data_IF_889712731073
#
_entry.id   IF_889712731073
#
_cell.length_a   1.000
_cell.length_b   1.000
_cell.length_c   1.000
_cell.angle_alpha   90.00
_cell.angle_beta   90.00
_cell.angle_gamma   90.00
#
_symmetry.space_group_name_H-M   'P 1'
#
loop_
_entity.id
_entity.type
_entity.pdbx_description
1 polymer ?
#
# COMPACT_ATOMS: atom_id res chain seq x y z
N UNK A 1 2.82 10.37 -24.84
CA UNK A 1 3.01 9.89 -23.20
C UNK A 1 5.27 8.72 -23.81
N UNK A 2 5.70 10.03 -23.12
CA UNK A 2 7.28 8.76 -22.74
C UNK A 2 7.21 7.46 -22.51
N UNK A 3 8.13 6.52 -23.50
CA UNK A 3 8.49 5.12 -23.39
C UNK A 3 9.07 5.05 -21.51
N UNK A 4 8.94 3.43 -21.11
CA UNK A 4 9.52 3.18 -20.11
C UNK A 4 11.05 3.51 -20.44
N UNK A 5 12.10 3.07 -20.82
CA UNK A 5 13.65 3.72 -20.92
C UNK A 5 13.78 5.04 -20.78
N UNK A 6 13.02 5.73 -21.41
CA UNK A 6 13.30 7.27 -21.59
C UNK A 6 12.61 7.97 -19.71
N UNK A 7 11.80 7.21 -19.06
CA UNK A 7 11.67 7.57 -17.56
C UNK A 7 12.44 6.92 -16.90
N UNK A 8 13.18 5.69 -17.05
CA UNK A 8 13.87 4.84 -16.06
C UNK A 8 15.02 5.73 -16.36
N UNK A 9 15.55 6.90 -17.54
CA UNK A 9 16.97 7.43 -17.51
C UNK A 9 16.51 8.22 -16.75
N UNK A 10 15.35 9.26 -16.81
CA UNK A 10 14.66 10.28 -15.94
C UNK A 10 14.87 9.60 -14.27
N UNK A 11 15.11 8.52 -14.21
CA UNK A 11 14.97 7.88 -12.49
C UNK A 11 16.48 8.21 -11.97
N UNK A 12 17.13 7.55 -13.27
CA UNK A 12 19.07 7.45 -13.15
C UNK A 12 19.34 8.87 -12.90
N UNK A 13 19.03 10.07 -13.45
CA UNK A 13 19.74 11.31 -13.83
C UNK A 13 19.94 11.59 -12.03
N UNK A 14 20.58 12.19 -11.69
CA UNK A 14 21.29 12.60 -10.49
C UNK A 14 21.05 14.59 -10.23
N UNK A 15 20.87 14.74 -11.58
CA UNK A 15 21.08 16.61 -11.92
C UNK A 15 19.39 16.60 -11.64
N UNK A 16 18.65 15.97 -11.82
CA UNK A 16 16.62 16.28 -11.61
C UNK A 16 16.66 16.21 -9.86
N UNK A 17 15.61 16.68 -9.69
CA UNK A 17 15.23 17.24 -8.47
C UNK A 17 14.43 15.73 -7.85
N UNK A 18 14.84 14.93 -6.88
CA UNK A 18 14.16 14.06 -6.08
C UNK A 18 12.63 13.79 -6.34
N UNK A 19 11.88 14.44 -6.55
CA UNK A 19 10.16 14.62 -7.06
C UNK A 19 10.18 14.53 -8.55
N UNK A 20 10.54 14.79 -9.49
CA UNK A 20 10.99 14.56 -10.51
C UNK A 20 11.25 12.76 -11.11
N UNK A 21 12.11 12.83 -10.47
CA UNK A 21 12.70 11.32 -10.20
C UNK A 21 11.80 10.44 -10.09
N UNK A 22 10.99 10.77 -8.62
CA UNK A 22 10.09 9.78 -8.10
C UNK A 22 8.37 9.72 -9.34
N UNK A 23 8.61 11.06 -10.13
CA UNK A 23 7.58 10.93 -10.84
C UNK A 23 7.35 10.08 -12.24
N UNK A 24 9.00 9.97 -12.53
CA UNK A 24 9.51 9.04 -13.53
C UNK A 24 9.39 7.42 -13.10
N UNK A 25 9.53 7.34 -11.61
CA UNK A 25 9.52 5.94 -11.24
C UNK A 25 8.14 5.39 -11.19
N UNK A 26 6.95 6.27 -11.05
CA UNK A 26 5.60 6.13 -10.89
C UNK A 26 5.35 5.70 -12.35
N UNK A 27 5.45 6.52 -13.53
CA UNK A 27 5.57 6.33 -15.08
C UNK A 27 6.04 4.84 -15.26
N UNK A 28 7.24 4.26 -15.18
CA UNK A 28 7.60 3.36 -15.09
C UNK A 28 6.44 2.04 -14.50
N UNK A 29 6.14 2.64 -13.77
CA UNK A 29 4.86 1.87 -13.00
C UNK A 29 3.74 1.52 -13.98
N UNK A 30 3.33 2.61 -14.31
CA UNK A 30 2.19 2.59 -14.87
C UNK A 30 2.05 1.59 -16.62
N UNK A 31 3.69 2.12 -17.08
CA UNK A 31 4.10 0.93 -18.70
C UNK A 31 4.18 -0.68 -17.67
N UNK A 32 4.89 -1.15 -16.32
CA UNK A 32 4.46 -2.40 -16.56
C UNK A 32 4.73 -2.24 -14.11
N UNK A 33 2.96 -3.10 -14.42
CA UNK A 33 2.36 -3.55 -13.21
C UNK A 33 2.23 -4.83 -12.99
N UNK A 34 2.76 -5.45 -12.51
CA UNK A 34 2.36 -7.00 -13.12
C UNK A 34 1.56 -7.72 -12.05
N UNK A 35 1.58 -7.19 -10.54
CA UNK A 35 -0.17 -6.97 -9.85
C UNK A 35 -0.80 -6.03 -10.04
N UNK A 36 -1.02 -5.32 -11.09
CA UNK A 36 -1.99 -4.61 -11.42
C UNK A 36 -1.33 -2.94 -10.49
N UNK A 37 -1.61 -1.94 -11.12
CA UNK A 37 -0.70 -0.36 -10.69
C UNK A 37 -0.34 -0.37 -9.27
N UNK A 38 -1.52 -0.20 -8.01
CA UNK A 38 -1.45 0.27 -6.83
C UNK A 38 -1.22 -1.09 -5.79
N UNK A 39 -1.43 -2.31 -6.40
CA UNK A 39 -0.47 -3.18 -5.50
C UNK A 39 1.14 -3.61 -6.22
N UNK A 40 1.37 -3.17 -7.20
CA UNK A 40 3.09 -3.02 -7.76
C UNK A 40 3.70 -1.41 -7.20
N UNK A 41 2.97 -0.91 -7.30
CA UNK A 41 3.45 0.40 -6.30
C UNK A 41 3.37 0.21 -4.78
N UNK A 42 2.87 -0.51 -4.23
CA UNK A 42 3.08 -0.82 -2.87
C UNK A 42 4.16 -1.74 -2.78
N UNK A 43 4.19 -3.13 -3.77
CA UNK A 43 5.38 -3.72 -3.67
C UNK A 43 6.65 -2.76 -3.57
N UNK A 44 6.89 -2.17 -4.82
CA UNK A 44 8.11 -1.16 -4.82
C UNK A 44 8.44 -0.48 -3.28
N UNK A 45 7.05 0.59 -2.58
CA UNK A 45 6.88 0.86 -1.81
C UNK A 45 8.08 0.01 -0.67
N UNK A 46 7.09 -1.44 -0.50
CA UNK A 46 7.74 -2.13 0.82
C UNK A 46 9.64 -2.47 0.79
N UNK A 47 8.93 -3.02 -0.30
CA UNK A 47 10.27 -4.41 -0.75
C UNK A 47 11.79 -3.46 -1.26
N UNK A 48 11.39 -2.43 -2.23
CA UNK A 48 12.87 -1.20 -2.57
C UNK A 48 13.17 -0.10 -1.21
N UNK A 49 12.32 -0.16 0.16
CA UNK A 49 12.10 0.52 0.83
C UNK A 49 11.72 1.90 0.56
N UNK A 50 11.46 2.39 -0.02
CA UNK A 50 10.72 3.70 -0.65
C UNK A 50 10.32 5.07 0.39
N UNK A 51 10.98 5.72 0.97
CA UNK A 51 10.91 6.00 2.08
C UNK A 51 9.91 7.77 1.50
N UNK A 52 9.14 7.89 2.55
CA UNK A 52 7.87 9.26 2.78
C UNK A 52 9.03 10.58 2.30
N UNK A 53 10.35 10.39 3.01
CA UNK A 53 11.34 11.86 2.65
C UNK A 53 12.27 10.97 1.96
N UNK A 54 12.50 10.86 0.78
CA UNK A 54 13.22 10.60 -0.29
C UNK A 54 15.01 10.96 0.29
N UNK A 55 15.50 11.77 1.00
CA UNK A 55 16.75 12.55 1.38
C UNK A 55 16.70 11.37 2.17
N UNK A 56 16.03 10.90 3.21
CA UNK A 56 16.36 9.54 3.92
C UNK A 56 17.33 8.90 2.91
N UNK A 57 17.03 8.56 2.05
CA UNK A 57 17.27 7.50 1.27
C UNK A 57 17.16 7.18 -0.16
N UNK A 58 18.03 8.19 -0.96
CA UNK A 58 17.66 8.35 -2.18
C UNK A 58 18.18 7.55 -3.31
N UNK A 59 18.84 6.39 -2.87
CA UNK A 59 19.41 4.81 -3.04
C UNK A 59 17.99 4.29 -3.41
N UNK A 60 17.07 4.33 -2.88
CA UNK A 60 15.87 3.78 -2.87
C UNK A 60 14.72 3.40 -4.16
N UNK A 61 15.20 4.95 -5.02
CA UNK A 61 14.66 4.86 -6.42
C UNK A 61 15.26 3.96 -7.00
N UNK A 62 16.67 3.65 -7.02
CA UNK A 62 17.17 2.95 -8.33
C UNK A 62 17.12 1.71 -7.63
N UNK A 63 16.35 1.04 -6.61
CA UNK A 63 16.05 0.13 -6.46
C UNK A 63 15.16 -0.15 -6.97
N UNK A 64 14.06 0.37 -6.84
CA UNK A 64 12.69 -0.06 -7.10
C UNK A 64 12.81 -0.05 -8.99
N UNK A 65 13.81 0.97 -9.41
CA UNK A 65 13.59 0.79 -10.84
C UNK A 65 14.19 -0.68 -11.09
N UNK A 66 15.62 -1.11 -10.79
CA UNK A 66 16.14 -2.23 -11.31
C UNK A 66 15.53 -3.24 -10.84
N UNK A 67 14.44 -3.36 -9.63
CA UNK A 67 13.59 -4.54 -9.62
C UNK A 67 12.66 -4.67 -10.76
N UNK A 68 12.03 -3.36 -11.47
CA UNK A 68 10.93 -2.98 -12.02
C UNK A 68 11.37 -3.71 -13.82
N UNK A 69 12.74 -3.38 -13.58
CA UNK A 69 13.13 -3.34 -15.14
C UNK A 69 14.20 -4.63 -15.53
N UNK A 70 14.30 -5.44 -13.76
CA UNK A 70 14.23 -6.85 -14.16
C UNK A 70 13.37 -7.53 -14.21
N UNK A 71 12.29 -6.94 -13.94
CA UNK A 71 11.02 -8.24 -13.96
C UNK A 71 10.10 -7.45 -15.45
N UNK A 72 10.58 -6.51 -16.11
CA UNK A 72 9.96 -6.03 -17.02
C UNK A 72 11.20 -6.97 -18.39
N UNK A 73 12.54 -6.82 -18.24
CA UNK A 73 13.29 -7.67 -19.24
C UNK A 73 12.52 -8.82 -19.24
N UNK A 74 12.41 -9.98 -18.21
CA UNK A 74 11.66 -11.02 -18.38
C UNK A 74 10.57 -11.05 -19.01
N UNK A 75 9.68 -10.23 -19.48
CA UNK A 75 8.09 -10.11 -19.52
C UNK A 75 8.71 -9.68 -21.17
N UNK A 76 9.35 -9.03 -21.50
CA UNK A 76 9.94 -8.40 -22.99
C UNK A 76 10.66 -9.81 -23.79
N UNK A 77 11.60 -10.22 -23.11
CA UNK A 77 12.05 -11.59 -23.84
C UNK A 77 10.89 -12.40 -23.69
N UNK A 78 10.02 -12.77 -23.53
CA UNK A 78 8.80 -13.84 -23.49
C UNK A 78 7.92 -12.83 -24.78
N UNK A 79 7.53 -12.39 -24.75
CA UNK A 79 7.03 -11.91 -25.66
C UNK A 79 7.69 -11.37 -27.02
N UNK A 80 8.82 -11.21 -26.99
CA UNK A 80 9.69 -11.05 -28.44
C UNK A 80 9.62 -12.76 -28.81
N UNK A 81 9.55 -13.14 -28.15
CA UNK A 81 9.56 -15.41 -28.50
C UNK A 81 8.27 -15.46 -28.97
N UNK A 82 7.40 -15.18 -28.20
CA UNK A 82 5.95 -15.34 -28.09
C UNK A 82 5.84 -14.53 -30.30
N UNK A 83 6.03 -13.15 -30.18
CA UNK A 83 5.79 -12.37 -31.56
C UNK A 83 6.24 -13.08 -32.68
N UNK A 84 7.99 -13.73 -32.78
CA UNK A 84 8.54 -14.24 -33.09
C UNK A 84 8.07 -15.71 -33.87
N UNK A 85 7.79 -16.37 -32.60
CA UNK A 85 7.03 -17.48 -33.43
C UNK A 85 5.82 -17.74 -34.03
N UNK A 86 5.15 -16.60 -33.25
CA UNK A 86 3.97 -16.28 -34.52
C UNK A 86 4.15 -15.69 -35.28
N UNK A 87 4.84 -14.52 -35.96
CA UNK A 87 5.31 -14.75 -37.44
C UNK A 87 5.48 -15.64 -38.54
N UNK A 88 6.20 -16.61 -37.48
CA UNK A 88 6.94 -17.92 -38.30
C UNK A 88 5.35 -18.70 -38.78
N UNK A 89 4.55 -19.07 -37.44
CA UNK A 89 3.28 -19.83 -37.98
C UNK A 89 2.36 -19.29 -38.54
N UNK A 90 2.17 -17.91 -38.62
CA UNK A 90 1.26 -17.00 -39.82
C UNK A 90 1.82 -17.26 -41.38
N UNK A 91 3.39 -17.41 -41.32
CA UNK A 91 3.49 -17.38 -42.78
C UNK A 91 3.80 -19.14 -42.84
N UNK A 92 3.76 -19.65 -42.11
CA UNK A 92 3.34 -21.09 -42.37
C UNK A 92 1.39 -21.82 -42.06
N UNK A 93 0.62 -20.59 -42.62
CA UNK A 93 -0.35 -20.67 -42.52
C UNK A 93 -1.29 -21.14 -41.29
N UNK A 94 -0.71 -20.80 -40.28
CA UNK A 94 -1.45 -21.16 -38.77
C UNK A 94 -1.63 -20.32 -38.11
N UNK A 95 -3.26 -19.41 -38.58
CA UNK A 95 -3.52 -18.43 -38.04
C UNK A 95 -4.51 -18.41 -36.95
N UNK A 96 -4.41 -19.43 -36.50
CA UNK A 96 -5.13 -19.42 -34.61
C UNK A 96 -4.26 -19.51 -33.66
N UNK A 97 -4.40 -18.21 -32.66
CA UNK A 97 -3.33 -18.71 -31.98
C UNK A 97 -3.63 -19.91 -30.56
N UNK A 98 -2.61 -20.23 -30.05
CA UNK A 98 -2.87 -21.48 -29.19
C UNK A 98 -3.40 -20.95 -27.82
N UNK A 99 -4.07 -21.68 -26.68
CA UNK A 99 -4.76 -21.32 -25.67
C UNK A 99 -3.62 -20.96 -24.49
N UNK A 100 -2.44 -21.42 -24.52
CA UNK A 100 -1.32 -21.19 -23.65
C UNK A 100 -0.82 -19.74 -23.69
N UNK A 101 -1.23 -18.95 -25.68
CA UNK A 101 -1.18 -17.77 -25.60
C UNK A 101 -1.89 -16.85 -25.00
N UNK A 102 -3.07 -17.10 -24.52
CA UNK A 102 -4.24 -16.03 -24.39
C UNK A 102 -3.44 -15.07 -23.60
N UNK A 103 -2.50 -15.71 -22.31
CA UNK A 103 -1.44 -14.76 -21.37
C UNK A 103 -1.24 -13.05 -21.98
N UNK A 104 -0.64 -13.16 -23.08
CA UNK A 104 -0.39 -12.07 -24.40
C UNK A 104 -1.13 -11.07 -24.62
N UNK A 105 -2.49 -11.84 -24.48
CA UNK A 105 -3.80 -10.54 -24.77
C UNK A 105 -4.01 -9.79 -23.25
N UNK A 106 -3.67 -10.36 -22.46
CA UNK A 106 -3.98 -9.59 -21.15
C UNK A 106 -3.57 -8.08 -21.14
N UNK A 107 -4.08 -7.02 -20.28
CA UNK A 107 -3.70 -5.52 -20.09
C UNK A 107 -1.91 -6.20 -19.36
N UNK A 108 -1.24 -5.64 -19.51
CA UNK A 108 0.19 -5.59 -18.52
C UNK A 108 0.07 -5.68 -17.30
N UNK A 109 -0.35 -6.38 -16.57
CA UNK A 109 -0.70 -7.27 -15.29
C UNK A 109 -0.94 -8.61 -15.34
N UNK A 110 0.15 -9.59 -15.43
CA UNK A 110 -0.13 -10.86 -14.50
C UNK A 110 -0.59 -11.45 -13.79
N UNK A 111 -0.71 -10.76 -12.81
CA UNK A 111 -0.70 -11.61 -11.37
C UNK A 111 -1.72 -10.30 -10.81
N UNK A 112 -2.96 -10.12 -11.12
CA UNK A 112 -3.70 -8.77 -10.55
C UNK A 112 -4.14 -9.24 -8.82
N UNK A 113 -3.90 -8.09 -8.18
CA UNK A 113 -3.86 -8.31 -6.67
C UNK A 113 -4.96 -7.28 -6.38
N UNK A 114 -6.40 -7.18 -5.84
CA UNK A 114 -7.40 -6.45 -5.97
C UNK A 114 -6.98 -5.61 -4.44
N UNK A 115 -6.46 -6.33 -3.17
CA UNK A 115 -5.97 -5.66 -2.12
C UNK A 115 -4.41 -5.40 -2.61
N UNK A 116 -3.96 -4.06 -2.43
CA UNK A 116 -3.08 -3.58 -2.57
C UNK A 116 -1.86 -4.38 -1.57
N UNK A 117 -2.17 -4.54 -0.10
CA UNK A 117 -1.31 -4.95 0.87
C UNK A 117 -1.39 -6.16 0.39
N UNK A 118 -1.55 -7.20 -0.01
CA UNK A 118 -1.99 -8.86 -0.09
C UNK A 118 -1.28 -9.04 -1.34
N UNK A 119 0.17 -9.20 -1.77
CA UNK A 119 0.64 -9.69 -2.84
C UNK A 119 1.43 -10.56 -2.70
N UNK A 120 2.04 -11.71 -3.67
CA UNK A 120 3.83 -11.61 -3.67
C UNK A 120 4.61 -10.69 -3.04
N UNK A 121 5.43 -11.19 -1.72
CA UNK A 121 6.77 -10.51 -1.26
C UNK A 121 7.70 -10.90 -2.08
N UNK A 122 7.95 -12.11 -2.51
CA UNK A 122 9.45 -12.29 -2.91
C UNK A 122 10.08 -11.00 -4.98
N UNK A 123 10.74 -11.07 -5.02
CA UNK A 123 11.28 -10.29 -6.15
C UNK A 123 10.14 -10.15 -7.28
N UNK A 124 10.05 -8.69 -8.07
CA UNK A 124 8.87 -9.45 -8.90
C UNK A 124 9.44 -10.26 -10.17
N UNK A 125 11.02 -10.13 -10.78
CA UNK A 125 11.62 -10.90 -11.22
C UNK A 125 11.05 -12.12 -11.55
N UNK A 126 11.19 -12.67 -9.95
CA UNK A 126 10.92 -14.33 -9.41
C UNK A 126 9.65 -14.64 -9.96
N UNK A 127 8.59 -13.83 -9.31
CA UNK A 127 7.12 -13.84 -9.61
C UNK A 127 6.99 -13.91 -11.07
N UNK A 128 7.41 -12.86 -11.67
CA UNK A 128 7.20 -12.93 -13.38
C UNK A 128 7.81 -13.94 -14.05
N UNK A 129 9.34 -14.06 -13.73
CA UNK A 129 9.85 -15.72 -14.40
C UNK A 129 8.53 -17.09 -14.37
N UNK A 130 8.18 -17.18 -12.81
CA UNK A 130 7.36 -18.65 -12.64
C UNK A 130 6.07 -18.43 -13.01
N UNK A 131 5.78 -17.27 -12.97
CA UNK A 131 4.07 -16.58 -13.97
C UNK A 131 4.51 -17.06 -15.41
N UNK A 132 5.48 -16.31 -16.12
CA UNK A 132 5.60 -16.74 -17.50
C UNK A 132 5.75 -18.46 -17.84
N UNK A 133 6.50 -19.08 -16.75
CA UNK A 133 6.58 -20.55 -17.50
C UNK A 133 5.11 -21.25 -16.96
N UNK A 134 4.58 -20.83 -16.05
CA UNK A 134 3.41 -21.43 -15.74
C UNK A 134 2.54 -21.42 -16.57
N UNK A 135 2.09 -20.23 -17.42
CA UNK A 135 1.30 -19.61 -18.26
C UNK A 135 1.83 -20.19 -19.71
N UNK A 136 2.99 -20.47 -20.31
CA UNK A 136 3.43 -21.58 -21.07
C UNK A 136 3.62 -22.78 -21.15
N UNK A 137 3.10 -23.58 -19.73
CA UNK A 137 2.51 -24.82 -19.32
C UNK A 137 0.89 -25.17 -19.70
N UNK A 138 1.39 -26.09 -20.74
CA UNK A 138 0.00 -27.13 -21.30
C UNK A 138 -0.90 -27.51 -20.02
N UNK A 139 -0.23 -27.38 -18.78
CA UNK A 139 -0.80 -28.24 -17.33
C UNK A 139 -2.17 -27.43 -16.89
N UNK A 140 -2.95 -28.30 -16.77
CA UNK A 140 -4.36 -28.03 -15.65
C UNK A 140 -4.19 -26.82 -14.56
N UNK A 141 -4.82 -25.74 -14.42
CA UNK A 141 -4.88 -24.94 -13.16
C UNK A 141 -4.28 -25.58 -11.90
N UNK A 142 -2.80 -25.78 -11.59
CA UNK A 142 -2.61 -26.62 -10.56
C UNK A 142 -3.64 -26.16 -9.14
N UNK A 143 -3.48 -26.99 -8.02
CA UNK A 143 -3.83 -26.73 -6.68
C UNK A 143 -2.99 -26.14 -5.91
N UNK A 144 -1.57 -25.64 -6.55
CA UNK A 144 -0.68 -24.55 -5.98
C UNK A 144 -0.90 -22.88 -6.38
N UNK A 145 -0.87 -22.23 -6.28
CA UNK A 145 -0.53 -20.69 -7.01
C UNK A 145 0.39 -20.30 -7.47
N UNK A 146 0.37 -20.00 -8.28
CA UNK A 146 1.57 -19.95 -9.24
C UNK A 146 2.53 -18.70 -8.95
N UNK A 147 2.11 -17.57 -8.51
CA UNK A 147 2.58 -16.76 -7.38
C UNK A 147 3.13 -16.85 -6.19
N UNK A 148 2.73 -17.46 -5.73
CA UNK A 148 3.48 -17.55 -4.15
C UNK A 148 3.60 -19.10 -3.57
N UNK A 149 3.53 -20.07 -4.79
CA UNK A 149 3.50 -21.27 -4.21
C UNK A 149 2.72 -22.45 -3.11
N UNK A 150 1.67 -21.09 -2.77
CA UNK A 150 0.57 -21.62 -1.90
C UNK A 150 -0.55 -22.65 -2.37
N UNK A 151 -1.05 -23.56 -1.27
CA UNK A 151 -2.08 -24.07 -1.74
C UNK A 151 -3.37 -23.54 -1.88
N UNK A 152 -3.68 -23.15 -3.11
CA UNK A 152 -5.37 -22.46 -3.75
C UNK A 152 -6.58 -23.35 -3.33
N UNK A 153 -7.32 -22.81 -2.13
CA UNK A 153 -8.27 -23.16 -1.85
C UNK A 153 -9.51 -22.41 -2.56
N UNK A 154 -9.25 -21.20 -3.18
CA UNK A 154 -10.08 -20.37 -3.21
C UNK A 154 -9.82 -19.12 -4.26
N UNK A 155 -10.12 -18.97 -4.59
CA UNK A 155 -10.05 -17.27 -5.28
C UNK A 155 -11.01 -15.66 -4.91
N UNK A 156 -9.87 -14.70 -4.59
CA UNK A 156 -8.30 -14.77 -4.40
C UNK A 156 -7.35 -15.54 -3.85
N UNK A 157 -6.15 -16.28 -4.19
CA UNK A 157 -5.20 -16.46 -3.59
C UNK A 157 -5.40 -16.13 -1.87
N UNK A 158 -5.61 -16.87 -1.22
CA UNK A 158 -5.76 -16.61 0.11
C UNK A 158 -4.20 -16.69 1.09
N UNK A 159 -3.44 -17.14 0.22
CA UNK A 159 -2.11 -16.56 0.64
C UNK A 159 -1.29 -15.41 0.43
N UNK A 160 -1.73 -15.11 -0.65
CA UNK A 160 -1.18 -14.06 -1.48
C UNK A 160 -1.95 -12.66 -2.19
N UNK A 161 -3.27 -13.08 -1.91
CA UNK A 161 -4.38 -11.89 -2.80
C UNK A 161 -4.57 -12.14 -4.56
N UNK A 162 -3.99 -13.37 -5.06
CA UNK A 162 -3.77 -13.08 -6.57
C UNK A 162 -4.72 -13.57 -6.96
N UNK A 163 -5.62 -12.95 -8.45
CA UNK A 163 -7.04 -13.16 -8.67
C UNK A 163 -6.54 -13.71 -10.60
N UNK A 164 -5.32 -13.57 -10.87
CA UNK A 164 -5.85 -13.98 -12.28
C UNK A 164 -4.89 -15.23 -12.69
N UNK A 165 -5.42 -16.60 -13.35
CA UNK A 165 -4.40 -17.77 -13.56
C UNK A 165 -5.67 -18.44 -14.65
N UNK A 166 -6.28 -17.81 -15.30
CA UNK A 166 -6.70 -18.31 -17.00
C UNK A 166 -8.00 -17.96 -17.31
N UNK A 167 -8.49 -17.72 -18.82
CA UNK A 167 -9.34 -17.29 -19.69
C UNK A 167 -10.60 -17.44 -18.98
N UNK A 168 -11.25 -18.38 -17.49
CA UNK A 168 -11.83 -18.26 -17.90
C UNK A 168 -12.00 -18.10 -15.97
N UNK A 169 -11.27 -17.89 -15.58
CA UNK A 169 -11.43 -17.11 -13.76
C UNK A 169 -11.16 -15.89 -13.83
N UNK A 170 -10.85 -15.09 -15.40
CA UNK A 170 -11.27 -13.88 -15.38
C UNK A 170 -11.26 -13.73 -17.20
N UNK A 171 -12.33 -14.16 -17.87
CA UNK A 171 -12.75 -13.69 -18.88
C UNK A 171 -12.72 -12.28 -19.10
N UNK A 172 -12.11 -11.54 -19.91
CA UNK A 172 -13.03 -10.51 -20.31
C UNK A 172 -14.38 -10.10 -20.22
N UNK A 173 -14.64 -9.48 -19.06
CA UNK A 173 -15.75 -9.55 -18.90
C UNK A 173 -16.89 -9.20 -20.16
N UNK A 174 -17.53 -10.16 -20.44
CA UNK A 174 -18.24 -9.73 -21.54
C UNK A 174 -19.76 -8.64 -21.69
N UNK A 175 -19.85 -7.94 -19.94
CA UNK A 175 -20.67 -6.70 -19.85
C UNK A 175 -19.98 -5.72 -19.55
N UNK A 176 -18.24 -5.38 -19.52
CA UNK A 176 -17.81 -4.39 -19.45
C UNK A 176 -17.91 -3.96 -17.59
N UNK A 177 -18.08 -4.90 -17.01
CA UNK A 177 -17.41 -4.36 -15.31
C UNK A 177 -15.98 -4.32 -14.97
N UNK A 178 -15.49 -3.19 -14.29
CA UNK A 178 -14.12 -2.89 -13.63
C UNK A 178 -14.17 -4.42 -12.84
N UNK A 179 -12.46 -5.06 -12.87
CA UNK A 179 -12.14 -5.40 -11.50
C UNK A 179 -13.27 -5.04 -10.30
N UNK A 180 -13.98 -5.78 -9.31
CA UNK A 180 -14.44 -5.28 -8.48
C UNK A 180 -13.64 -4.40 -7.63
N UNK A 181 -14.67 -3.69 -7.08
CA UNK A 181 -13.58 -2.50 -6.39
C UNK A 181 -13.06 -2.90 -5.36
N UNK A 182 -11.74 -2.30 -5.14
CA UNK A 182 -11.02 -2.94 -4.48
C UNK A 182 -11.50 -3.09 -2.64
N UNK A 183 -11.74 -4.03 -2.02
CA UNK A 183 -11.96 -3.83 -1.03
C UNK A 183 -11.82 -3.41 0.18
N UNK A 184 -12.50 -2.50 0.90
CA UNK A 184 -12.48 -1.31 1.71
C UNK A 184 -12.14 -1.64 3.04
N UNK A 185 -10.63 -2.40 2.73
CA UNK A 185 -9.77 -3.63 3.57
C UNK A 185 -8.20 -2.54 3.46
N UNK A 186 -8.25 -2.36 2.69
CA UNK A 186 -6.63 -2.10 1.81
C UNK A 186 -5.96 -0.81 2.36
N UNK A 187 -4.91 -0.64 2.37
CA UNK A 187 -4.21 1.25 2.25
C UNK A 187 -4.84 2.08 1.45
N UNK A 188 -5.97 3.11 1.99
CA UNK A 188 -6.12 3.95 1.39
C UNK A 188 -5.20 4.18 0.29
N UNK A 189 -5.40 4.76 -0.90
CA UNK A 189 -4.29 4.84 -2.11
C UNK A 189 -3.78 5.62 -1.87
N UNK A 190 -4.29 6.87 -1.46
CA UNK A 190 -3.29 8.51 -1.04
C UNK A 190 -1.87 7.91 0.05
N UNK A 191 -2.27 7.14 0.64
CA UNK A 191 -0.99 6.68 1.51
C UNK A 191 0.27 5.99 1.09
N UNK A 192 -0.26 4.82 0.25
CA UNK A 192 0.45 4.05 -0.51
C UNK A 192 1.35 5.16 -1.53
N UNK A 193 0.16 5.85 -2.36
CA UNK A 193 0.93 6.88 -2.87
C UNK A 193 1.61 7.79 -2.53
N UNK A 194 1.75 7.95 -1.39
CA UNK A 194 2.62 9.02 -0.41
C UNK A 194 3.21 8.21 0.29
N UNK A 195 3.12 6.86 0.47
CA UNK A 195 4.62 5.93 0.52
C UNK A 195 4.37 5.51 2.40
N UNK A 196 3.60 5.89 2.80
CA UNK A 196 3.25 6.25 4.07
C UNK A 196 2.64 5.11 4.82
N UNK A 197 3.48 3.79 4.54
CA UNK A 197 2.93 2.34 4.66
C UNK A 197 3.21 1.29 5.70
N UNK A 198 2.60 0.43 6.21
CA UNK A 198 3.46 -0.14 7.47
C UNK A 198 4.55 -0.82 6.85
N UNK A 199 5.79 -0.52 7.22
CA UNK A 199 7.00 -1.29 7.43
C UNK A 199 6.93 -2.68 8.18
N UNK A 200 7.79 -3.36 8.20
CA UNK A 200 8.12 -4.40 9.18
C UNK A 200 8.48 -4.19 10.38
N UNK A 201 8.80 -3.30 10.42
CA UNK A 201 9.09 -2.62 11.79
C UNK A 201 8.23 -1.69 12.68
N UNK A 202 6.43 -1.60 11.42
CA UNK A 202 5.51 -0.75 12.51
C UNK A 202 4.73 -1.87 13.26
N UNK A 203 4.86 -1.32 14.40
CA UNK A 203 3.60 -1.77 15.58
C UNK A 203 1.97 -1.22 15.63
N UNK A 204 1.14 -1.75 15.95
CA UNK A 204 -0.28 -0.69 16.07
C UNK A 204 -1.17 -2.49 15.88
N UNK A 205 -2.62 -1.37 15.73
CA UNK A 205 -3.45 -2.45 15.89
C UNK A 205 -4.65 -1.29 14.79
N UNK A 206 -5.96 -2.19 14.45
CA UNK A 206 -7.30 -1.91 14.12
C UNK A 206 -6.59 -1.82 12.12
N UNK A 207 -7.87 -1.65 11.65
CA UNK A 207 -7.62 -1.79 10.21
C UNK A 207 -8.17 -0.14 10.00
N UNK A 208 -7.58 0.02 8.62
CA UNK A 208 -7.73 1.62 7.99
C UNK A 208 -8.47 1.75 7.78
N UNK A 209 -9.76 1.19 6.60
CA UNK A 209 -11.36 1.51 6.45
C UNK A 209 -11.80 1.68 7.38
N UNK A 210 -11.32 1.60 9.06
CA UNK A 210 -12.37 1.55 10.14
C UNK A 210 -11.29 2.31 10.80
N UNK A 211 -10.87 2.11 12.05
CA UNK A 211 -10.01 3.16 12.97
C UNK A 211 -8.98 1.92 13.17
N UNK A 212 -7.78 2.69 12.70
CA UNK A 212 -6.30 2.39 12.76
C UNK A 212 -5.26 3.27 13.84
N UNK A 213 -4.26 2.71 14.47
CA UNK A 213 -3.14 3.36 15.11
C UNK A 213 -1.92 2.54 14.90
N UNK A 214 -0.92 3.00 14.60
CA UNK A 214 0.55 2.76 14.36
C UNK A 214 1.56 3.60 14.90
N UNK A 215 2.59 3.32 14.94
CA UNK A 215 4.10 3.67 14.90
C UNK A 215 4.57 2.79 14.62
N UNK A 216 6.12 3.54 13.63
CA UNK A 216 7.03 3.22 12.84
C UNK A 216 8.21 3.75 13.92
N UNK A 217 9.27 3.00 14.47
CA UNK A 217 10.12 3.42 15.39
C UNK A 217 11.21 4.26 13.64
N UNK A 218 12.05 5.08 13.99
CA UNK A 218 12.66 5.50 13.27
C UNK A 218 14.03 5.21 13.79
N UNK A 219 14.56 5.26 15.32
CA UNK A 219 15.97 5.42 16.34
C UNK A 219 16.16 4.26 16.76
N UNK A 220 16.83 3.52 17.36
CA UNK A 220 17.76 2.60 17.89
C UNK A 220 17.03 2.40 19.39
N UNK A 221 16.63 3.45 19.96
CA UNK A 221 16.31 3.39 21.16
C UNK A 221 14.79 2.70 20.91
N UNK A 222 14.27 3.25 19.72
CA UNK A 222 12.91 2.37 19.41
C UNK A 222 11.68 3.49 19.98
N UNK A 223 12.21 4.35 21.03
CA UNK A 223 11.23 5.84 21.66
C UNK A 223 10.69 6.36 20.71
N UNK A 224 11.42 6.70 19.73
CA UNK A 224 11.04 7.91 18.62
C UNK A 224 10.71 7.20 17.47
N UNK A 225 9.81 8.31 16.49
CA UNK A 225 9.57 6.83 15.40
C UNK A 225 7.98 8.12 14.70
N UNK A 226 7.38 7.45 13.55
CA UNK A 226 6.40 8.42 13.15
C UNK A 226 5.07 7.29 13.52
N UNK A 227 4.34 8.67 14.38
CA UNK A 227 3.27 8.13 14.68
C UNK A 227 2.06 8.28 13.58
N UNK A 228 1.01 7.55 13.49
CA UNK A 228 -0.45 7.41 12.58
C UNK A 228 -1.36 7.10 12.96
N UNK A 229 -2.55 7.76 13.00
CA UNK A 229 -3.95 7.27 13.03
C UNK A 229 -4.67 7.28 11.90
N UNK A 230 -5.31 6.47 11.71
CA UNK A 230 -6.33 6.50 10.34
C UNK A 230 -7.83 6.26 10.51
N UNK A 231 -8.56 7.21 10.33
CA UNK A 231 -10.06 7.16 10.48
C UNK A 231 -10.64 7.26 8.94
N UNK A 232 -11.29 6.23 8.64
CA UNK A 232 -11.93 5.78 7.53
C UNK A 232 -11.38 5.56 5.97
N UNK A 233 -9.53 5.22 6.62
CA UNK A 233 -8.77 5.60 5.47
C UNK A 233 -7.94 7.33 5.47
N UNK A 234 -8.55 7.99 5.91
CA UNK A 234 -7.79 9.68 5.96
C UNK A 234 -6.92 9.53 7.26
N UNK A 235 -5.32 8.95 7.02
CA UNK A 235 -4.39 9.53 7.98
C UNK A 235 -4.48 11.25 8.21
N UNK A 236 -4.23 10.71 9.99
CA UNK A 236 -4.26 12.22 10.42
C UNK A 236 -3.14 12.71 11.15
N UNK A 237 -2.00 12.28 10.94
CA UNK A 237 -0.46 12.26 11.48
C UNK A 237 0.08 13.28 10.26
N UNK A 238 1.06 14.22 10.21
CA UNK A 238 1.60 14.71 9.41
C UNK A 238 2.97 14.22 8.57
N UNK A 239 3.13 12.20 9.33
CA UNK A 239 4.67 11.81 9.39
C UNK A 239 5.74 12.50 10.25
N UNK A 240 5.56 13.11 10.80
CA UNK A 240 7.32 13.73 11.65
C UNK A 240 7.44 12.20 12.91
N UNK A 241 8.47 12.90 13.09
CA UNK A 241 9.11 11.88 14.43
C UNK A 241 8.39 12.26 15.64
N UNK A 242 8.01 11.80 16.75
CA UNK A 242 7.45 11.87 17.95
C UNK A 242 8.01 10.50 19.10
N UNK A 243 8.00 11.31 20.27
CA UNK A 243 7.90 10.20 21.40
C UNK A 243 6.68 9.42 21.13
N UNK A 244 6.65 7.95 21.46
CA UNK A 244 5.40 7.12 21.38
C UNK A 244 4.65 7.05 22.59
N UNK A 245 5.57 7.56 23.62
CA UNK A 245 4.62 8.01 25.01
C UNK A 245 3.99 9.03 25.18
N UNK A 246 3.60 9.81 24.21
CA UNK A 246 2.56 10.66 24.21
C UNK A 246 1.26 10.55 23.46
N UNK A 247 1.56 9.83 22.43
CA UNK A 247 0.20 9.14 22.16
C UNK A 247 -0.19 7.80 22.19
N UNK A 248 0.62 7.01 23.13
CA UNK A 248 0.07 5.82 23.77
C UNK A 248 -0.75 6.78 24.75
N UNK A 249 -0.85 7.86 25.75
CA UNK A 249 -1.79 8.10 26.58
C UNK A 249 -3.03 8.50 25.81
N UNK A 250 -2.75 9.64 24.73
CA UNK A 250 -3.68 10.03 23.65
C UNK A 250 -4.46 8.76 23.42
N UNK A 251 -4.51 7.83 22.81
CA UNK A 251 -5.16 6.78 22.21
C UNK A 251 -5.81 5.79 23.50
N UNK A 252 -4.92 6.18 24.64
CA UNK A 252 -5.83 5.38 25.99
C UNK A 252 -7.09 6.46 26.26
N UNK A 253 -6.70 7.49 26.15
CA UNK A 253 -8.45 8.72 26.34
C UNK A 253 -9.34 8.38 25.34
N UNK A 254 -8.87 8.02 24.34
CA UNK A 254 -9.84 7.86 22.77
C UNK A 254 -10.49 6.77 23.35
N UNK A 255 -9.74 5.81 23.77
CA UNK A 255 -10.28 4.35 24.38
C UNK A 255 -11.61 4.48 25.23
N UNK A 256 -11.26 5.50 26.32
CA UNK A 256 -12.10 5.78 27.23
C UNK A 256 -13.51 6.39 26.67
N UNK A 257 -12.96 7.64 25.90
CA UNK A 257 -13.91 8.17 25.15
C UNK A 257 -15.03 7.17 24.62
N UNK A 258 -14.50 6.46 23.80
CA UNK A 258 -15.36 4.78 22.98
C UNK A 258 -16.15 3.93 24.07
N UNK A 259 -15.81 3.84 25.31
CA UNK A 259 -16.28 3.08 25.74
C UNK A 259 -17.81 3.63 26.65
N UNK A 260 -17.11 5.11 26.84
CA UNK A 260 -18.28 5.64 28.14
C UNK A 260 -19.52 6.03 27.39
N UNK A 261 -20.74 5.07 27.85
CA UNK A 261 -22.11 5.54 27.07
C UNK A 261 -22.51 6.86 27.06
N UNK A 262 -23.61 7.07 26.05
CA UNK A 262 -24.27 7.97 26.00
C UNK A 262 -23.74 9.07 24.56
N UNK A 263 -24.32 10.24 24.56
CA UNK A 263 -24.09 10.62 23.65
C UNK A 263 -23.12 12.00 23.72
N UNK A 264 -22.27 12.77 23.29
CA UNK A 264 -21.75 13.80 23.91
C UNK A 264 -21.05 14.64 22.49
N UNK A 265 -21.69 16.40 22.87
CA UNK A 265 -21.48 17.03 21.77
C UNK A 265 -19.71 17.30 21.43
N UNK A 266 -19.59 18.04 20.47
CA UNK A 266 -17.79 18.42 20.07
C UNK A 266 -16.70 18.75 21.15
N UNK A 267 -16.22 17.38 21.48
CA UNK A 267 -15.10 17.90 22.81
C UNK A 267 -13.58 18.26 21.75
N UNK A 268 -13.12 19.60 22.14
CA UNK A 268 -11.97 19.20 21.55
C UNK A 268 -11.03 18.38 22.14
N UNK A 269 -10.26 17.65 21.03
CA UNK A 269 -9.64 16.50 21.31
C UNK A 269 -7.83 16.93 20.73
N UNK A 270 -6.79 16.66 21.69
CA UNK A 270 -6.05 16.58 21.64
C UNK A 270 -5.26 15.21 21.33
N UNK A 271 -3.85 15.31 20.00
CA UNK A 271 -3.86 13.49 19.76
C UNK A 271 -1.81 14.41 20.04
N UNK A 272 -1.83 15.06 20.47
CA UNK A 272 -0.19 15.24 20.74
C UNK A 272 0.62 16.29 19.39
N UNK A 273 1.89 16.34 19.44
CA UNK A 273 2.32 17.47 18.25
C UNK A 273 1.99 16.73 16.73
N UNK A 274 2.38 15.54 16.29
CA UNK A 274 1.74 14.81 14.98
C UNK A 274 0.94 15.53 14.18
N UNK A 275 -0.37 15.59 15.27
CA UNK A 275 -1.47 16.15 14.63
C UNK A 275 -1.74 17.80 15.20
N UNK A 276 -0.63 18.73 15.66
CA UNK A 276 -0.94 20.41 15.88
C UNK A 276 -1.17 20.88 14.42
N UNK A 277 -1.40 20.67 13.11
CA UNK A 277 -1.46 21.09 12.24
C UNK A 277 -2.64 20.86 11.90
N UNK A 278 -4.06 20.01 12.99
CA UNK A 278 -5.40 19.97 13.04
C UNK A 278 -6.15 20.88 14.00
N UNK A 279 -6.98 21.43 13.57
CA UNK A 279 -7.80 21.69 15.09
C UNK A 279 -8.88 20.28 14.54
N UNK A 280 -9.00 19.43 15.58
CA UNK A 280 -9.61 18.69 16.06
C UNK A 280 -10.84 18.69 17.01
N UNK A 281 -12.02 18.21 17.16
CA UNK A 281 -12.98 17.66 17.36
C UNK A 281 -13.39 16.28 17.83
N UNK A 282 -14.12 15.93 18.69
CA UNK A 282 -14.42 14.37 18.95
C UNK A 282 -15.77 14.50 19.61
N UNK A 283 -16.89 14.43 18.68
CA UNK A 283 -18.48 14.21 18.97
C UNK A 283 -18.79 12.75 19.47
N UNK A 284 -19.21 12.41 20.20
CA UNK A 284 -19.70 10.65 20.48
C UNK A 284 -21.35 10.30 20.32
N UNK A 285 -21.78 9.31 20.06
CA UNK A 285 -22.89 8.81 19.74
C UNK A 285 -22.95 7.64 20.63
N UNK A 286 -24.23 6.90 20.54
CA UNK A 286 -24.50 5.49 21.43
C UNK A 286 -23.51 4.30 20.77
N UNK A 287 -22.96 4.29 19.37
CA UNK A 287 -22.64 3.49 18.21
C UNK A 287 -21.54 3.83 17.63
N UNK A 288 -21.11 5.53 17.65
CA UNK A 288 -20.21 5.91 16.56
C UNK A 288 -19.28 7.14 17.25
N UNK A 289 -18.37 7.53 17.03
CA UNK A 289 -17.40 8.64 17.16
C UNK A 289 -17.13 9.30 15.37
N UNK A 290 -17.39 10.46 16.03
CA UNK A 290 -17.43 11.68 14.80
C UNK A 290 -16.09 12.82 15.48
N UNK A 291 -14.89 12.01 13.96
CA UNK A 291 -13.82 12.88 14.52
C UNK A 291 -13.99 14.32 13.34
N UNK A 292 -14.19 15.54 14.11
CA UNK A 292 -14.29 17.07 12.97
C UNK A 292 -12.49 17.52 13.11
N UNK A 293 -12.55 17.51 11.75
CA UNK A 293 -11.18 17.75 11.32
C UNK A 293 -11.30 19.55 11.14
N UNK A 294 -10.31 20.27 11.21
CA UNK A 294 -10.15 21.69 10.33
C UNK A 294 -8.36 21.88 10.41
N UNK A 295 -7.90 22.51 9.17
CA UNK A 295 -6.49 22.56 9.25
C UNK A 295 -6.44 23.88 10.17
N UNK A 296 -5.17 23.86 11.04
CA UNK A 296 -5.46 25.08 11.70
C UNK A 296 -4.55 26.20 10.79
N UNK A 297 -5.22 27.74 10.88
CA UNK A 297 -4.38 28.74 10.74
C UNK A 297 -2.89 28.97 10.72
N UNK A 298 -2.74 28.02 12.17
CA UNK A 298 -1.26 28.57 12.54
C UNK A 298 -0.03 27.73 11.63
N UNK A 299 -0.73 26.68 10.95
CA UNK A 299 -0.03 26.00 10.55
C UNK A 299 0.36 25.99 8.87
N UNK A 300 1.33 25.99 8.49
CA UNK A 300 2.26 26.12 7.35
C UNK A 300 1.49 25.49 6.08
N UNK A 301 2.32 25.44 5.11
CA UNK A 301 1.33 24.43 3.87
C UNK A 301 0.84 23.11 4.40
N UNK A 302 -0.64 23.12 4.80
CA UNK A 302 -1.19 21.81 5.09
C UNK A 302 -0.61 20.38 4.34
N UNK A 303 -0.59 19.03 5.42
CA UNK A 303 -0.78 18.11 4.40
C UNK A 303 -1.28 17.49 3.32
N UNK A 304 -1.58 17.37 1.73
CA UNK A 304 -2.60 17.54 1.11
C UNK A 304 -3.43 16.66 1.06
N UNK A 305 -3.53 15.86 2.04
CA UNK A 305 -4.84 15.42 2.58
C UNK A 305 -5.78 15.72 3.28
N UNK A 306 -5.20 17.01 3.76
CA UNK A 306 -6.08 17.55 4.77
C UNK A 306 -6.74 18.76 4.55
N UNK A 307 -7.97 18.97 5.09
CA UNK A 307 -9.15 19.95 4.72
C UNK A 307 -8.56 21.32 4.25
N UNK A 308 -8.81 21.64 3.05
CA UNK A 308 -8.57 23.31 3.03
C UNK A 308 -8.70 24.31 4.20
N UNK A 309 -7.77 25.07 4.19
CA UNK A 309 -8.42 26.01 5.08
C UNK A 309 -9.83 26.34 4.77
N UNK A 310 -10.54 26.93 6.25
CA UNK A 310 -11.83 26.86 6.43
C UNK A 310 -12.66 26.39 6.09
N UNK A 311 -12.48 25.04 5.99
CA UNK A 311 -13.32 23.45 5.84
C UNK A 311 -12.77 22.94 6.47
N UNK A 312 -14.05 22.37 7.21
CA UNK A 312 -14.29 21.23 7.98
C UNK A 312 -14.59 19.84 7.39
N UNK A 313 -13.72 18.48 7.69
CA UNK A 313 -14.12 17.23 7.23
C UNK A 313 -14.51 16.63 8.72
N UNK A 314 -15.68 15.79 8.35
CA UNK A 314 -16.07 15.02 9.43
C UNK A 314 -16.08 13.81 9.02
N UNK A 315 -15.17 12.52 10.15
CA UNK A 315 -14.77 11.02 10.04
C UNK A 315 -15.55 10.52 10.97
N UNK A 316 -16.22 9.31 10.63
CA UNK A 316 -17.01 8.74 11.67
C UNK A 316 -16.79 7.00 11.20
N UNK A 317 -16.60 6.48 12.58
CA UNK A 317 -16.04 5.38 12.71
C UNK A 317 -16.96 4.09 14.07
N UNK A 318 -16.82 3.49 13.84
CA UNK A 318 -17.54 2.83 15.17
C UNK A 318 -17.23 2.87 16.89
N UNK A 319 -18.12 3.25 17.29
CA UNK A 319 -17.08 2.81 19.26
C UNK A 319 -16.03 1.64 19.19
N UNK A 320 -16.45 0.29 18.86
CA UNK A 320 -16.34 -0.94 18.75
C UNK A 320 -14.67 -1.17 17.90
N UNK A 321 -14.70 -0.14 16.84
CA UNK A 321 -13.54 -0.49 15.66
C UNK A 321 -12.36 0.53 16.94
N UNK A 322 -12.57 1.63 17.58
CA UNK A 322 -11.60 2.40 18.12
C UNK A 322 -10.99 1.33 19.15
N UNK A 323 -12.22 1.01 20.05
CA UNK A 323 -11.99 0.03 21.09
C UNK A 323 -11.00 -1.24 20.79
N UNK A 324 -11.14 -2.21 19.57
CA UNK A 324 -10.42 -2.76 19.06
C UNK A 324 -9.02 -2.87 18.19
N UNK A 325 -9.28 -1.55 17.93
CA UNK A 325 -8.14 -1.49 17.45
C UNK A 325 -6.92 -1.01 18.74
N UNK A 326 -7.46 0.04 19.57
CA UNK A 326 -6.56 -0.37 20.81
C UNK A 326 -6.25 -1.18 21.26
N UNK A 327 -6.88 -2.80 21.64
CA UNK A 327 -6.75 -3.40 22.07
C UNK A 327 -5.48 -4.57 21.72
N UNK A 328 -5.87 -4.29 20.16
CA UNK A 328 -4.63 -5.46 19.43
C UNK A 328 -2.85 -4.73 19.52
N UNK A 329 -3.70 -2.92 19.22
CA UNK A 329 -1.67 -1.79 19.73
C UNK A 329 -1.41 -2.06 20.90
N UNK A 330 -2.16 -2.16 21.83
CA UNK A 330 -1.89 -1.58 23.68
C UNK A 330 -0.68 -2.34 23.81
N UNK A 331 -0.69 -4.11 23.57
CA UNK A 331 0.40 -4.77 23.75
C UNK A 331 1.85 -4.68 23.10
N UNK A 332 1.28 -3.95 21.96
CA UNK A 332 2.97 -3.88 21.09
C UNK A 332 2.98 -2.66 21.70
N UNK A 333 2.87 -1.42 21.93
CA UNK A 333 3.33 -0.21 22.55
C UNK A 333 3.83 -0.28 23.83
N UNK A 334 2.78 -1.28 24.23
CA UNK A 334 4.25 -1.32 26.00
C UNK A 334 5.08 -1.86 26.00
N UNK A 335 5.31 -2.74 24.66
CA UNK A 335 6.71 -3.93 24.56
C UNK A 335 7.49 -3.40 24.78
N UNK A 336 6.97 -1.93 23.39
CA UNK A 336 8.07 -1.04 22.08
C UNK A 336 8.59 -0.24 23.77
N UNK A 337 7.76 0.56 24.50
CA UNK A 337 8.09 1.32 25.91
C UNK A 337 9.10 0.51 26.74
N UNK A 338 8.57 -0.71 26.67
CA UNK A 338 9.97 -0.99 27.56
C UNK A 338 10.81 -1.26 27.65
N UNK A 339 11.09 -1.78 26.49
CA UNK A 339 12.41 -2.12 25.60
C UNK A 339 13.93 -0.73 25.53
N UNK A 340 12.74 0.63 25.31
CA UNK A 340 13.68 1.84 25.04
C UNK A 340 13.60 1.98 26.31
N UNK A 341 13.24 1.96 27.70
CA UNK A 341 13.59 2.07 29.44
C UNK A 341 14.58 1.16 29.65
N UNK A 342 15.20 -0.08 28.97
CA UNK A 342 16.06 -0.70 29.24
C UNK A 342 17.03 -0.24 28.98
N UNK A 343 17.23 -0.13 27.26
CA UNK A 343 18.14 0.51 26.46
C UNK A 343 18.56 1.85 26.84
N UNK A 344 17.88 2.64 27.85
CA UNK A 344 18.35 4.06 28.21
C UNK A 344 19.29 3.77 29.39
N UNK A 345 19.48 2.73 30.14
CA UNK A 345 19.65 2.47 31.56
C UNK A 345 21.29 1.78 31.35
N UNK A 346 21.34 1.57 30.17
CA UNK A 346 22.88 0.92 29.72
C UNK A 346 24.27 2.19 28.52
#
# INVERSE_FOLDING_TARGET
>A
MSSFPAQADRVRDTDLPMRRRLLALRECTLHFSPYGFRATWHHLVVNAGLPVYLEEDPGSLLRALDELEEARQLWLAATQAFITRRRQEKAAGRRQARREDAWHTLPNWLAFCPDPEVHPRERLATVVHRLIVAYGSEAAPSEVCPACKALRSSLPCPSCGVCSWGREAFPWNPAGFWPPDPPDTGLPWQLIWHRAVRRETTVGGGRMGEFRAEFTPTGQDRLFGVFQIYVRGVALGDATTTALYHHFLNLRELRDAAELPGSRGPLPLSLGDTFDHLEMSLETTDQDMIFVLATSPESGAPPPWAPQAGRRMRLMVRRSEVVNAWREAEPRFRQLLAIGQEAGTA
#
